data_IF_793254575415
#
_entry.id   IF_793254575415
#
_cell.length_a   1.000
_cell.length_b   1.000
_cell.length_c   1.000
_cell.angle_alpha   90.00
_cell.angle_beta   90.00
_cell.angle_gamma   90.00
#
_symmetry.space_group_name_H-M   'P 1'
#
loop_
_entity.id
_entity.type
_entity.pdbx_description
1 polymer ?
#
# COMPACT_ATOMS: atom_id res chain seq x y z
N UNK A 1 -12.08 4.25 -10.44
CA UNK A 1 -11.18 4.68 -8.73
C UNK A 1 -9.74 4.30 -9.77
N UNK A 2 -9.62 4.13 -11.29
CA UNK A 2 -8.47 4.58 -12.50
C UNK A 2 -8.05 6.00 -12.45
N UNK A 3 -9.02 7.35 -12.23
CA UNK A 3 -8.63 8.61 -12.65
C UNK A 3 -7.32 9.19 -11.66
N UNK A 4 -7.52 9.37 -10.23
CA UNK A 4 -6.03 9.46 -9.71
C UNK A 4 -5.07 8.94 -9.72
N UNK A 5 -4.60 6.89 -10.28
CA UNK A 5 -4.22 6.16 -10.28
C UNK A 5 -3.41 6.69 -11.63
N UNK A 6 -3.78 7.64 -12.51
CA UNK A 6 -3.11 7.83 -13.60
C UNK A 6 -3.01 9.23 -13.86
N UNK A 7 -3.62 10.10 -12.90
CA UNK A 7 -3.10 11.68 -12.85
C UNK A 7 -1.52 11.77 -11.84
N UNK A 8 -1.48 10.74 -11.38
CA UNK A 8 -0.30 11.10 -10.28
C UNK A 8 -0.58 12.15 -8.91
N UNK A 9 -1.80 12.17 -8.69
CA UNK A 9 -2.53 13.33 -7.66
C UNK A 9 -2.77 12.25 -6.51
N UNK A 10 -2.17 13.29 -5.23
CA UNK A 10 -2.09 12.95 -3.87
C UNK A 10 -4.28 12.71 -3.79
N UNK A 11 -4.72 11.85 -2.94
CA UNK A 11 -5.90 11.82 -2.68
C UNK A 11 -5.78 11.98 -1.20
N UNK A 12 -6.86 13.14 -1.03
CA UNK A 12 -7.44 13.90 0.23
C UNK A 12 -8.46 12.91 0.84
N UNK A 13 -8.18 13.29 2.41
CA UNK A 13 -9.59 12.75 3.13
C UNK A 13 -11.31 13.01 2.55
N UNK A 14 -11.21 14.27 2.12
CA UNK A 14 -12.57 14.98 1.76
C UNK A 14 -12.60 14.32 0.14
N UNK A 15 -11.65 13.58 -0.34
CA UNK A 15 -11.75 12.76 -1.60
C UNK A 15 -11.89 11.62 -1.66
N UNK A 16 -11.26 11.12 -0.59
CA UNK A 16 -11.51 9.63 0.00
C UNK A 16 -12.92 9.39 0.11
N UNK A 17 -13.34 10.26 1.35
CA UNK A 17 -14.75 10.66 2.01
C UNK A 17 -15.97 10.44 0.35
N UNK A 18 -15.83 11.04 -0.54
CA UNK A 18 -16.57 11.28 -1.44
C UNK A 18 -16.86 10.24 -2.29
N UNK A 19 -15.78 9.71 -2.47
CA UNK A 19 -15.17 8.14 -3.29
C UNK A 19 -16.14 7.09 -2.42
N UNK A 20 -15.84 6.79 -1.17
CA UNK A 20 -16.18 5.61 -0.55
C UNK A 20 -17.44 5.76 -0.80
N UNK A 21 -18.67 7.26 -0.43
CA UNK A 21 -20.05 7.34 -0.25
C UNK A 21 -20.29 7.11 -2.00
N UNK A 22 -19.40 7.37 -2.75
CA UNK A 22 -20.38 7.21 -3.88
C UNK A 22 -20.30 5.22 -4.42
N UNK A 23 -18.83 5.02 -4.11
CA UNK A 23 -18.74 3.73 -4.50
C UNK A 23 -20.08 2.78 -3.72
N UNK A 24 -19.67 3.09 -2.28
CA UNK A 24 -20.46 1.96 -1.32
C UNK A 24 -21.99 2.02 -0.73
N UNK A 25 -22.06 3.66 -1.25
CA UNK A 25 -23.24 4.22 -0.80
C UNK A 25 -23.48 4.73 1.01
N UNK A 26 -22.42 4.23 1.45
CA UNK A 26 -21.75 4.75 3.06
C UNK A 26 -21.20 5.73 3.30
N UNK A 27 -21.51 6.72 3.95
CA UNK A 27 -20.60 7.72 4.89
C UNK A 27 -20.37 7.22 6.04
N UNK A 28 -18.76 7.45 5.89
CA UNK A 28 -17.91 7.02 7.21
C UNK A 28 -18.01 8.53 8.11
N UNK A 29 -17.69 7.73 9.33
CA UNK A 29 -17.53 8.65 10.23
C UNK A 29 -15.88 9.54 10.64
N UNK A 30 -15.84 10.65 10.60
CA UNK A 30 -14.45 11.35 10.69
C UNK A 30 -13.61 10.70 11.37
N UNK A 31 -13.62 9.96 12.59
CA UNK A 31 -12.64 9.40 13.10
C UNK A 31 -12.31 8.33 12.75
N UNK A 32 -13.03 7.49 11.46
CA UNK A 32 -12.80 6.26 10.62
C UNK A 32 -11.70 6.52 9.29
N UNK A 33 -12.01 7.49 8.92
CA UNK A 33 -11.29 8.28 7.80
C UNK A 33 -10.04 8.87 8.33
N UNK A 34 -10.08 9.47 9.83
CA UNK A 34 -8.97 9.59 10.33
C UNK A 34 -7.73 8.10 10.92
N UNK A 35 -8.48 7.44 11.44
CA UNK A 35 -8.01 6.11 11.54
C UNK A 35 -7.11 5.66 10.31
N UNK A 36 -8.03 5.51 9.14
CA UNK A 36 -7.33 4.96 7.92
C UNK A 36 -6.05 5.89 7.75
N UNK A 37 -6.40 7.03 7.06
CA UNK A 37 -4.69 7.73 6.87
C UNK A 37 -4.04 8.01 8.21
N UNK A 38 -4.00 7.84 9.56
CA UNK A 38 -2.91 7.37 10.74
C UNK A 38 -2.37 6.16 10.51
N UNK A 39 -3.28 4.95 9.46
CA UNK A 39 -2.23 3.74 9.63
C UNK A 39 -1.64 3.62 7.93
N UNK A 40 -1.89 4.05 7.03
CA UNK A 40 -1.37 4.32 5.23
C UNK A 40 -0.75 5.33 4.84
N UNK A 41 -0.86 6.84 5.22
CA UNK A 41 -0.35 7.95 5.34
C UNK A 41 1.48 7.52 5.94
N UNK A 42 2.14 7.29 4.99
CA UNK A 42 3.65 6.92 5.63
C UNK A 42 4.25 8.23 5.78
N UNK A 43 3.91 9.41 4.99
CA UNK A 43 5.02 10.34 5.45
C UNK A 43 4.13 11.55 6.27
N UNK A 44 3.24 11.08 6.33
CA UNK A 44 2.27 11.96 7.12
C UNK A 44 1.72 13.29 6.84
N UNK A 45 1.52 13.43 5.14
CA UNK A 45 1.38 14.72 4.57
C UNK A 45 -0.33 14.98 5.00
N UNK A 46 -0.65 14.04 5.11
CA UNK A 46 -2.47 13.91 5.09
C UNK A 46 -3.55 13.47 4.20
N UNK A 47 -2.28 13.17 3.15
CA UNK A 47 -3.25 12.79 2.03
C UNK A 47 -2.57 11.51 1.58
N UNK A 48 -2.89 10.74 0.74
CA UNK A 48 -2.45 9.71 0.31
C UNK A 48 -2.25 9.28 -1.11
N UNK A 49 -0.75 9.22 -1.40
CA UNK A 49 -0.45 9.18 -2.51
C UNK A 49 -0.41 8.21 -3.63
N UNK A 50 -0.42 7.79 -4.76
CA UNK A 50 -0.53 6.18 -5.70
C UNK A 50 -0.21 5.39 -4.72
N UNK A 51 1.15 5.63 -4.55
CA UNK A 51 2.09 4.41 -3.80
C UNK A 51 1.37 3.99 -2.39
N UNK A 52 0.87 4.80 -1.86
CA UNK A 52 0.53 4.49 -0.35
C UNK A 52 -1.03 3.95 -0.37
N UNK A 53 -2.31 4.17 -1.70
CA UNK A 53 -3.29 4.17 -2.09
C UNK A 53 -3.26 2.52 -2.60
N UNK A 54 -1.95 2.16 -2.70
CA UNK A 54 -2.27 0.84 -4.18
C UNK A 54 -1.65 -0.63 -2.81
N UNK A 55 -0.52 0.28 -1.99
CA UNK A 55 -0.20 -0.72 -0.76
C UNK A 55 -1.68 -1.35 -0.58
N UNK A 56 -2.41 -0.28 0.05
CA UNK A 56 -3.87 -0.73 1.12
C UNK A 56 -4.02 -1.89 0.06
N UNK A 57 -4.85 -1.59 -1.08
CA UNK A 57 -5.46 -2.29 -2.00
C UNK A 57 -4.91 -3.52 -2.40
N UNK A 58 -3.53 -3.66 -2.14
CA UNK A 58 -2.42 -4.86 -2.57
C UNK A 58 -2.82 -6.09 -1.46
N UNK A 59 -2.71 -5.10 -0.30
CA UNK A 59 -2.50 -5.73 1.37
C UNK A 59 -4.01 -6.59 1.11
N UNK A 60 -5.00 -5.98 1.58
CA UNK A 60 -6.62 -6.49 1.18
C UNK A 60 -6.72 -7.59 0.13
N UNK A 61 -5.95 -7.50 -0.92
CA UNK A 61 -5.89 -8.73 -1.86
C UNK A 61 -5.78 -9.77 -0.86
N UNK A 62 -4.53 -9.66 0.14
CA UNK A 62 -4.12 -11.00 0.27
C UNK A 62 -4.60 -11.48 1.81
N UNK A 63 -5.53 -10.81 2.52
CA UNK A 63 -6.21 -10.84 3.36
C UNK A 63 -5.19 -11.12 4.81
N UNK A 64 -3.96 -10.47 4.87
CA UNK A 64 -3.09 -10.94 5.98
C UNK A 64 -2.48 -11.95 5.65
N UNK A 65 -2.35 -12.91 4.32
CA UNK A 65 -1.86 -13.77 4.36
C UNK A 65 -0.47 -13.65 3.52
N UNK A 66 0.48 -13.20 3.97
CA UNK A 66 1.72 -13.04 3.04
C UNK A 66 2.35 -14.19 2.84
N UNK A 67 2.05 -14.67 2.19
CA UNK A 67 2.72 -16.23 2.16
C UNK A 67 4.17 -16.50 1.61
N UNK A 68 4.66 -15.55 1.85
CA UNK A 68 6.14 -15.47 1.32
C UNK A 68 7.46 -14.54 1.66
N UNK A 69 7.34 -14.83 2.97
CA UNK A 69 8.93 -14.52 3.73
C UNK A 69 9.92 -15.90 3.70
N UNK A 70 10.13 -16.87 3.36
CA UNK A 70 10.65 -17.86 3.66
C UNK A 70 11.99 -18.16 2.30
N UNK A 71 11.25 -17.90 0.99
CA UNK A 71 12.21 -18.12 -0.03
C UNK A 71 12.88 -16.96 -0.70
N UNK A 72 12.66 -15.41 -0.09
CA UNK A 72 13.75 -14.53 -0.45
C UNK A 72 15.38 -14.58 -0.14
N UNK A 73 15.25 -15.08 1.21
CA UNK A 73 16.60 -14.86 2.03
C UNK A 73 17.54 -16.22 1.24
N UNK A 74 16.60 -17.42 0.63
CA UNK A 74 17.64 -18.83 0.33
C UNK A 74 17.99 -17.88 -1.10
N UNK A 75 17.61 -17.88 -2.07
CA UNK A 75 18.31 -16.94 -2.88
C UNK A 75 19.09 -15.85 -3.10
N UNK A 76 19.24 -14.87 -1.72
CA UNK A 76 20.35 -13.77 -1.36
C UNK A 76 21.60 -14.84 -1.06
N UNK A 77 21.22 -15.62 -0.39
CA UNK A 77 22.33 -16.56 0.01
C UNK A 77 22.99 -17.65 -0.59
N UNK A 78 22.49 -17.92 -1.80
CA UNK A 78 23.07 -19.02 -2.78
C UNK A 78 23.39 -17.86 -3.53
N UNK A 79 23.03 -16.76 -3.80
CA UNK A 79 23.29 -15.71 -4.98
C UNK A 79 25.60 -15.15 -4.41
N UNK A 80 25.24 -14.92 -3.03
CA UNK A 80 26.42 -14.56 -2.10
C UNK A 80 27.44 -15.49 -2.17
N UNK A 81 27.23 -16.97 -1.90
CA UNK A 81 27.68 -17.78 -1.57
C UNK A 81 28.69 -18.21 -3.60
N UNK A 82 27.74 -17.97 -4.28
CA UNK A 82 28.02 -18.72 -5.44
C UNK A 82 29.44 -17.06 -6.35
N UNK A 83 29.19 -15.94 -5.51
CA UNK A 83 30.15 -14.97 -5.54
C UNK A 83 30.90 -14.84 -5.27
N UNK A 84 31.53 -15.50 -4.05
CA UNK A 84 32.27 -15.80 -3.01
C UNK A 84 33.02 -16.77 -4.01
N UNK A 85 32.79 -17.95 -4.36
CA UNK A 85 32.89 -18.86 -4.75
C UNK A 85 33.58 -18.70 -6.37
N UNK A 86 33.20 -17.92 -6.78
CA UNK A 86 34.10 -16.87 -8.30
C UNK A 86 35.08 -15.95 -8.05
N UNK A 87 34.88 -15.52 -6.76
CA UNK A 87 36.06 -14.78 -6.74
C UNK A 87 37.33 -15.42 -5.71
N UNK A 88 37.52 -16.50 -6.14
CA UNK A 88 38.51 -17.37 -5.69
C UNK A 88 39.13 -18.34 -6.75
#
# INVERSE_FOLDING_TARGET
MRMYTLADHPISKDEFQRAVKICTGSVLSRHIIDTVFALFDDDGDGQLSYTEFIAIMKDRLRRGFKSQRRLKNLKAFTSCIKQEMKSR
#
